data_IF_330052305935
#
_entry.id   IF_330052305935
#
_cell.length_a   1.000
_cell.length_b   1.000
_cell.length_c   1.000
_cell.angle_alpha   90.00
_cell.angle_beta   90.00
_cell.angle_gamma   90.00
#
_symmetry.space_group_name_H-M   'P 1'
#
loop_
_entity.id
_entity.type
_entity.pdbx_description
1 polymer ?
#
# COMPACT_ATOMS: atom_id res chain seq x y z
N UNK A 1 29.81 3.80 -27.80
CA UNK A 1 29.20 2.60 -26.88
C UNK A 1 30.03 2.84 -25.55
N UNK A 2 29.55 2.82 -24.32
CA UNK A 2 29.83 3.16 -23.26
C UNK A 2 29.31 1.84 -22.76
N UNK A 3 30.08 1.04 -22.03
CA UNK A 3 30.90 -0.40 -21.65
C UNK A 3 29.93 -0.09 -20.35
N UNK A 4 29.23 -0.61 -19.39
CA UNK A 4 28.35 -0.94 -18.43
C UNK A 4 29.35 -1.52 -16.93
N UNK A 5 30.18 -0.71 -16.28
CA UNK A 5 30.88 -1.56 -15.30
C UNK A 5 29.92 -2.13 -14.46
N UNK A 6 30.95 -3.30 -13.99
CA UNK A 6 30.40 -4.09 -12.75
C UNK A 6 29.03 -3.72 -11.78
N UNK A 7 28.40 -5.00 -11.79
CA UNK A 7 26.95 -4.48 -10.83
C UNK A 7 27.56 -4.29 -9.45
N UNK A 8 26.99 -3.27 -9.21
CA UNK A 8 26.56 -2.75 -8.03
C UNK A 8 24.61 -3.17 -8.13
N UNK A 9 24.27 -3.64 -7.55
CA UNK A 9 22.48 -3.62 -8.18
C UNK A 9 22.03 -2.30 -7.34
N UNK A 10 22.49 -1.30 -8.13
CA UNK A 10 20.98 -0.41 -7.37
C UNK A 10 19.48 -1.00 -7.30
N UNK A 11 19.28 -0.65 -6.18
CA UNK A 11 18.17 -1.40 -5.67
C UNK A 11 16.80 -0.50 -6.38
N UNK A 12 16.26 -1.53 -7.25
CA UNK A 12 15.08 -0.85 -7.62
C UNK A 12 13.82 -0.66 -6.66
N UNK A 13 12.88 0.68 -6.31
CA UNK A 13 12.34 0.54 -5.73
C UNK A 13 11.31 -0.05 -6.18
N UNK A 14 10.83 0.47 -7.72
CA UNK A 14 9.78 0.41 -8.91
C UNK A 14 9.05 1.09 -8.37
N UNK A 15 9.32 2.46 -7.55
CA UNK A 15 8.60 3.49 -7.18
C UNK A 15 8.07 4.53 -8.77
N UNK A 16 6.88 4.46 -9.00
CA UNK A 16 6.64 5.39 -9.95
C UNK A 16 7.37 6.94 -10.15
N UNK A 17 7.50 7.21 -11.48
CA UNK A 17 8.23 8.59 -11.98
C UNK A 17 7.23 9.45 -12.09
N UNK A 18 8.10 11.07 -11.98
CA UNK A 18 7.20 12.29 -11.82
C UNK A 18 7.24 12.98 -10.66
N UNK A 19 6.49 14.05 -10.43
CA UNK A 19 6.53 14.78 -8.85
C UNK A 19 5.69 13.90 -8.20
N UNK A 20 6.44 13.95 -6.87
CA UNK A 20 5.68 13.52 -5.30
C UNK A 20 4.29 13.58 -5.24
N UNK A 21 3.48 15.04 -5.62
CA UNK A 21 2.27 15.15 -5.36
C UNK A 21 1.48 14.01 -6.46
N UNK A 22 1.85 14.26 -7.49
CA UNK A 22 1.13 13.22 -8.71
C UNK A 22 1.28 11.92 -9.15
N UNK A 23 2.42 11.36 -8.54
CA UNK A 23 3.23 10.37 -8.81
C UNK A 23 2.52 8.90 -8.87
N UNK A 24 1.42 8.95 -8.07
CA UNK A 24 1.00 7.98 -7.38
C UNK A 24 -0.46 7.76 -8.33
N UNK A 25 -0.97 8.87 -8.41
CA UNK A 25 -2.31 9.68 -9.17
C UNK A 25 -2.09 9.32 -10.81
N UNK A 26 -1.07 9.61 -11.05
CA UNK A 26 -0.81 9.57 -12.68
C UNK A 26 -0.28 7.84 -12.87
N UNK A 27 0.37 7.21 -12.44
CA UNK A 27 0.50 5.84 -12.19
C UNK A 27 -0.94 5.19 -12.17
N UNK A 28 -1.64 5.42 -11.59
CA UNK A 28 -3.44 4.92 -11.13
C UNK A 28 -4.05 5.04 -12.64
N UNK A 29 -3.77 6.02 -13.41
CA UNK A 29 -4.40 6.71 -14.90
C UNK A 29 -3.83 5.53 -15.39
N UNK A 30 -2.39 4.87 -15.82
CA UNK A 30 -2.03 4.80 -16.72
C UNK A 30 -1.47 2.88 -16.64
N UNK A 31 -1.80 2.69 -15.44
CA UNK A 31 -1.43 1.16 -15.24
C UNK A 31 -2.42 0.51 -15.78
N UNK A 32 -1.50 -0.66 -16.55
CA UNK A 32 -2.27 -1.98 -17.28
C UNK A 32 -3.12 -2.19 -16.35
N UNK A 33 -4.40 -2.70 -17.26
CA UNK A 33 -5.79 -3.04 -16.51
C UNK A 33 -6.14 -4.58 -16.59
N UNK A 34 -6.38 -5.34 -15.71
CA UNK A 34 -6.93 -7.01 -15.92
C UNK A 34 -8.21 -6.94 -16.13
N UNK A 35 -8.77 -7.59 -17.44
CA UNK A 35 -10.08 -7.56 -18.13
C UNK A 35 -11.10 -8.15 -16.92
N UNK A 36 -12.56 -8.12 -16.61
CA UNK A 36 -12.99 -9.32 -15.48
C UNK A 36 -12.69 -10.83 -15.91
N UNK A 37 -13.16 -10.77 -17.41
CA UNK A 37 -12.60 -12.47 -17.74
C UNK A 37 -11.36 -12.80 -17.24
N UNK A 38 -10.37 -12.14 -17.40
CA UNK A 38 -9.28 -12.82 -16.98
C UNK A 38 -8.86 -12.92 -15.92
N UNK A 39 -9.67 -12.01 -14.91
CA UNK A 39 -9.26 -12.11 -13.44
C UNK A 39 -9.83 -13.19 -12.88
N UNK A 40 -10.79 -13.96 -13.26
CA UNK A 40 -10.79 -15.62 -12.46
C UNK A 40 -9.41 -16.29 -13.23
N UNK A 41 -9.10 -16.24 -14.10
CA UNK A 41 -7.71 -17.16 -14.25
C UNK A 41 -6.67 -16.63 -13.88
N UNK A 42 -6.77 -16.00 -12.85
CA UNK A 42 -5.57 -15.27 -12.13
C UNK A 42 -5.36 -15.82 -10.78
N UNK A 43 -4.77 -16.64 -10.11
CA UNK A 43 -4.23 -16.82 -9.04
C UNK A 43 -3.24 -16.06 -8.21
N UNK A 44 -4.30 -15.99 -7.24
CA UNK A 44 -2.94 -14.87 -6.04
C UNK A 44 -2.89 -15.38 -5.12
N UNK A 45 -1.61 -15.60 -4.48
CA UNK A 45 -1.24 -16.42 -3.39
C UNK A 45 -0.93 -15.29 -2.27
N UNK A 46 -1.80 -15.60 -1.29
CA UNK A 46 -1.37 -14.26 -0.19
C UNK A 46 -1.07 -15.34 1.20
N UNK A 47 0.97 -14.65 1.70
CA UNK A 47 1.12 -15.37 2.78
C UNK A 47 1.03 -14.66 3.49
N UNK A 48 0.44 -14.71 5.00
CA UNK A 48 0.11 -14.07 5.59
C UNK A 48 -1.41 -13.57 6.18
N UNK A 49 -2.43 -13.90 7.11
CA UNK A 49 -3.55 -13.83 7.56
C UNK A 49 -3.61 -12.25 8.39
N UNK A 50 -2.42 -11.56 8.70
CA UNK A 50 -2.73 -10.35 9.69
C UNK A 50 -3.49 -9.13 8.25
N UNK A 51 -3.98 -7.81 8.99
CA UNK A 51 -4.64 -7.51 8.76
C UNK A 51 -4.44 -6.94 7.00
N UNK A 52 -3.08 -6.64 6.70
CA UNK A 52 -2.44 -6.37 5.08
C UNK A 52 -3.02 -7.45 4.29
N UNK A 53 -3.01 -8.85 4.65
CA UNK A 53 -3.18 -9.52 4.25
C UNK A 53 -4.55 -10.34 3.71
N UNK A 54 -5.62 -10.15 4.99
CA UNK A 54 -6.69 -10.10 5.34
C UNK A 54 -7.44 -9.20 4.50
N UNK A 55 -7.14 -7.74 4.42
CA UNK A 55 -7.39 -6.38 3.45
C UNK A 55 -7.33 -7.04 2.00
N UNK A 56 -6.01 -7.14 1.86
CA UNK A 56 -5.87 -7.97 -0.02
C UNK A 56 -6.44 -9.15 0.19
N UNK A 57 -6.85 -10.22 0.25
CA UNK A 57 -7.78 -10.88 0.60
C UNK A 57 -8.94 -10.43 0.17
N UNK A 58 -9.55 -9.77 0.47
CA UNK A 58 -10.79 -9.30 0.67
C UNK A 58 -11.30 -8.74 -0.91
N UNK A 59 -10.32 -7.44 -0.83
CA UNK A 59 -10.55 -6.70 -1.65
C UNK A 59 -10.08 -7.34 -3.07
N UNK A 60 -9.33 -8.52 -3.44
CA UNK A 60 -8.84 -9.13 -4.50
C UNK A 60 -10.05 -10.02 -4.99
N UNK A 61 -10.59 -11.04 -3.61
CA UNK A 61 -11.42 -11.87 -3.94
C UNK A 61 -12.41 -11.03 -4.12
N UNK A 62 -13.03 -9.62 -3.93
CA UNK A 62 -14.66 -9.09 -4.56
C UNK A 62 -14.36 -8.56 -5.77
N UNK A 63 -12.92 -8.47 -6.37
CA UNK A 63 -12.74 -8.02 -7.86
C UNK A 63 -12.58 -9.10 -8.67
N UNK A 64 -12.79 -10.62 -7.85
CA UNK A 64 -13.06 -11.73 -9.06
C UNK A 64 -11.90 -12.55 -9.11
N UNK A 65 -11.06 -11.96 -8.60
CA UNK A 65 -9.70 -13.62 -8.71
C UNK A 65 -9.78 -14.53 -8.14
N UNK A 66 -8.92 -15.39 -7.98
CA UNK A 66 -9.04 -16.82 -7.16
C UNK A 66 -7.67 -16.56 -6.41
N UNK A 67 -8.38 -16.23 -4.97
CA UNK A 67 -7.84 -15.45 -3.98
C UNK A 67 -7.24 -17.21 -2.95
N UNK A 68 -5.88 -17.36 -2.76
CA UNK A 68 -5.48 -18.48 -1.60
C UNK A 68 -4.58 -18.02 -0.56
N UNK A 69 -4.94 -17.87 0.32
CA UNK A 69 -4.71 -17.55 2.06
C UNK A 69 -3.98 -18.43 2.34
N UNK A 70 -2.35 -18.37 3.00
CA UNK A 70 -2.29 -19.10 3.76
C UNK A 70 -1.16 -18.41 5.12
N UNK A 71 -1.49 -19.24 6.07
CA UNK A 71 -0.94 -18.51 7.69
C UNK A 71 -0.62 -19.30 8.24
N UNK A 72 0.72 -19.47 8.88
CA UNK A 72 1.32 -20.41 9.78
C UNK A 72 0.96 -20.73 11.02
N UNK A 73 -0.24 -19.68 11.43
CA UNK A 73 -1.06 -19.79 12.93
C UNK A 73 -2.78 -20.88 12.69
N UNK A 74 -2.41 -21.54 13.78
CA UNK A 74 -3.96 -22.75 13.69
C UNK A 74 -4.87 -21.29 13.29
N UNK A 75 -5.09 -20.74 13.21
CA UNK A 75 -6.41 -19.41 13.20
C UNK A 75 -5.91 -18.15 12.33
N UNK A 76 -6.61 -18.14 11.09
CA UNK A 76 -5.90 -16.79 10.99
C UNK A 76 -6.26 -15.58 11.60
N UNK A 77 -7.32 -15.57 12.77
CA UNK A 77 -7.43 -14.56 13.71
C UNK A 77 -6.43 -14.63 14.72
N UNK A 78 -4.75 -15.26 14.87
CA UNK A 78 -3.74 -14.62 16.07
C UNK A 78 -2.68 -13.84 15.39
N UNK A 79 -2.88 -13.99 14.09
CA UNK A 79 -1.94 -12.94 13.98
C UNK A 79 -2.23 -11.48 14.03
N UNK A 80 -0.60 -10.84 14.95
CA UNK A 80 -0.17 -9.99 15.49
C UNK A 80 -1.38 -8.34 15.51
N UNK A 81 -1.87 -8.39 13.99
CA UNK A 81 -2.95 -7.50 14.17
C UNK A 81 -3.95 -7.07 14.99
N UNK A 82 -4.36 -8.39 16.05
CA UNK A 82 -5.16 -8.66 16.95
C UNK A 82 -4.75 -8.18 18.27
N UNK A 83 -3.57 -7.50 18.59
CA UNK A 83 -3.30 -6.53 19.17
C UNK A 83 -2.78 -5.26 19.31
N UNK A 84 -3.08 -4.98 18.24
CA UNK A 84 -3.02 -3.35 18.27
C UNK A 84 -4.17 -2.37 18.72
N UNK A 85 -3.69 -1.44 19.49
CA UNK A 85 -4.50 -0.90 20.52
C UNK A 85 -5.17 0.64 20.49
N UNK A 86 -4.06 1.42 19.69
CA UNK A 86 -4.41 3.09 19.91
C UNK A 86 -5.23 3.21 18.61
N UNK A 87 -4.60 3.01 17.29
CA UNK A 87 -5.53 3.30 16.15
C UNK A 87 -4.84 3.57 15.18
N UNK A 88 -5.86 3.99 14.04
CA UNK A 88 -4.90 3.93 12.43
C UNK A 88 -4.92 5.40 12.60
N UNK A 89 -4.07 6.00 11.67
CA UNK A 89 -3.29 7.39 11.38
C UNK A 89 -4.37 7.98 10.10
N UNK A 90 -5.09 8.62 9.72
CA UNK A 90 -5.31 9.44 8.58
C UNK A 90 -5.32 10.14 8.56
N UNK A 91 -5.47 10.86 7.13
CA UNK A 91 -5.23 12.51 6.86
C UNK A 91 -6.96 12.73 6.70
N UNK A 92 -7.64 13.00 8.00
CA UNK A 92 -8.94 13.17 7.68
C UNK A 92 -9.61 14.41 8.50
N UNK A 93 -9.92 15.49 7.70
CA UNK A 93 -10.04 16.86 8.06
C UNK A 93 -11.45 16.85 9.27
N UNK A 94 -12.01 15.86 10.21
CA UNK A 94 -12.50 15.72 10.84
C UNK A 94 -13.01 16.48 11.99
N UNK A 95 -13.64 17.69 12.19
CA UNK A 95 -13.53 18.53 13.34
C UNK A 95 -12.60 19.93 12.66
N UNK A 96 -12.46 19.60 11.18
CA UNK A 96 -12.23 21.02 10.46
C UNK A 96 -10.64 21.56 11.45
N UNK A 97 -10.02 20.55 11.27
CA UNK A 97 -8.76 21.18 12.11
C UNK A 97 -7.70 21.38 11.10
N UNK A 98 -7.77 20.98 10.12
CA UNK A 98 -6.96 21.41 9.17
C UNK A 98 -5.73 20.39 8.34
N UNK A 99 -6.45 19.16 8.85
CA UNK A 99 -5.47 18.20 8.04
C UNK A 99 -5.83 17.88 7.00
N UNK A 100 -4.28 17.35 6.46
CA UNK A 100 -4.17 16.99 4.68
C UNK A 100 -2.99 15.82 4.29
N UNK A 101 -3.47 15.13 3.51
CA UNK A 101 -2.18 14.39 2.93
C UNK A 101 -0.85 15.06 3.70
N UNK A 102 -0.59 16.02 2.93
CA UNK A 102 0.55 17.06 3.32
C UNK A 102 1.02 16.72 4.32
N UNK A 103 0.25 17.01 5.52
CA UNK A 103 0.65 16.91 6.97
C UNK A 103 0.93 15.96 7.48
N UNK A 104 0.22 14.62 7.03
CA UNK A 104 0.38 12.98 7.36
C UNK A 104 1.65 12.49 6.64
N UNK A 105 2.11 13.23 5.43
CA UNK A 105 3.01 13.12 5.03
C UNK A 105 4.48 13.97 5.58
N UNK A 106 4.40 15.06 5.88
CA UNK A 106 5.10 15.27 6.42
C UNK A 106 5.92 14.84 7.84
N UNK A 107 5.03 14.87 8.52
CA UNK A 107 5.16 13.97 10.32
C UNK A 107 5.50 12.90 10.03
N UNK A 108 5.02 11.82 9.15
CA UNK A 108 5.77 10.61 8.79
C UNK A 108 7.12 10.24 8.14
N UNK A 109 6.82 11.69 7.66
CA UNK A 109 8.94 11.60 7.07
C UNK A 109 9.86 12.37 8.32
N UNK A 110 9.31 13.32 8.98
CA UNK A 110 9.87 13.86 10.19
C UNK A 110 10.27 12.75 11.37
N UNK A 111 9.02 12.24 11.14
CA UNK A 111 9.32 10.67 12.58
C UNK A 111 9.79 9.72 11.71
N UNK A 112 10.18 9.81 10.77
CA UNK A 112 11.22 8.02 10.43
C UNK A 112 12.42 8.79 10.60
N UNK A 113 12.43 10.13 10.85
CA UNK A 113 14.20 10.35 10.43
C UNK A 113 14.92 10.65 9.45
N UNK A 114 13.66 11.56 8.26
CA UNK A 114 14.38 11.94 7.23
C UNK A 114 14.67 10.23 5.87
N UNK A 115 14.74 8.77 6.78
CA UNK A 115 15.07 7.82 5.81
C UNK A 115 13.69 7.19 5.28
N UNK A 116 12.77 7.03 5.57
CA UNK A 116 11.46 6.45 5.00
C UNK A 116 11.46 7.10 3.54
N UNK A 117 10.82 6.06 2.59
CA UNK A 117 10.59 6.32 1.10
C UNK A 117 9.93 7.67 0.51
N UNK A 118 10.33 8.68 0.14
CA UNK A 118 9.07 9.67 0.29
C UNK A 118 8.05 9.11 -0.26
N UNK A 119 7.98 8.92 -1.54
CA UNK A 119 7.33 7.87 -2.41
C UNK A 119 5.68 7.28 -1.97
N UNK A 120 6.66 6.19 -1.31
CA UNK A 120 5.54 5.21 -0.54
C UNK A 120 5.25 5.76 0.44
N UNK A 121 5.51 6.69 1.32
CA UNK A 121 4.95 7.78 2.53
C UNK A 121 3.97 8.65 1.60
N UNK A 122 4.13 8.96 0.77
CA UNK A 122 3.14 10.11 0.28
C UNK A 122 1.98 9.11 -0.17
N UNK A 123 1.88 7.89 -1.01
CA UNK A 123 1.31 6.93 -1.04
C UNK A 123 -0.09 6.71 0.08
N UNK A 124 1.08 6.67 1.44
CA UNK A 124 0.36 5.68 2.59
C UNK A 124 -0.26 7.19 2.70
N UNK A 125 0.05 8.22 3.20
CA UNK A 125 -1.02 9.75 3.16
C UNK A 125 -2.02 9.76 2.33
N UNK A 126 -1.99 9.99 0.85
CA UNK A 126 -2.62 10.03 0.41
C UNK A 126 -3.80 8.89 0.10
N UNK A 127 -3.83 7.55 0.74
CA UNK A 127 -5.31 6.42 0.48
C UNK A 127 -5.58 6.14 2.18
N UNK A 128 -4.75 7.11 3.01
CA UNK A 128 -5.15 7.27 4.73
C UNK A 128 -7.02 7.41 4.55
N UNK A 129 -7.37 7.84 4.42
CA UNK A 129 -8.63 8.31 4.42
C UNK A 129 -9.50 7.33 3.88
N UNK A 130 -9.16 6.64 3.14
CA UNK A 130 -10.15 5.51 2.17
C UNK A 130 -9.69 4.67 2.91
N UNK A 131 -8.91 4.14 3.90
CA UNK A 131 -8.51 2.79 4.75
C UNK A 131 -9.64 2.99 5.96
N UNK A 132 -10.00 4.02 6.49
CA UNK A 132 -10.88 4.62 7.58
C UNK A 132 -12.19 4.15 7.10
N UNK A 133 -12.50 4.20 5.60
CA UNK A 133 -13.93 4.57 4.76
C UNK A 133 -14.67 3.32 4.48
N UNK A 134 -13.65 2.35 4.42
CA UNK A 134 -13.88 0.95 4.01
C UNK A 134 -13.87 0.23 5.22
N UNK A 135 -13.26 0.59 5.96
CA UNK A 135 -13.39 -0.20 7.97
C UNK A 135 -14.51 -0.43 8.23
#
# INVERSE_FOLDING_TARGET
MAKKTAHDPALDSRTPSGPMAEKWEDYKGHVPLVSPNNKRRIDVIIIGSGLAGASAAASLGELGYNVKVFTFHDSPRRAHSIAAQGGINAAKNYRNDGDSVYRLFYDTIKGGDYRAREGNVHRLAEVSGHIIDQC
#
